data_IF_087872146125
#
_entry.id   IF_087872146125
#
_cell.length_a   1.000
_cell.length_b   1.000
_cell.length_c   1.000
_cell.angle_alpha   90.00
_cell.angle_beta   90.00
_cell.angle_gamma   90.00
#
_symmetry.space_group_name_H-M   'P 1'
#
loop_
_entity.id
_entity.type
_entity.pdbx_description
1 polymer ?
#
# COMPACT_ATOMS: atom_id res chain seq x y z
N UNK A 1 8.43 -32.49 6.33
CA UNK A 1 9.26 -31.91 5.21
C UNK A 1 9.34 -30.15 6.06
N UNK A 2 10.29 -29.41 5.91
CA UNK A 2 10.87 -28.20 6.47
C UNK A 2 9.85 -27.11 5.82
N UNK A 3 9.23 -26.18 6.46
CA UNK A 3 8.44 -25.73 5.78
C UNK A 3 9.34 -24.46 5.47
N UNK A 4 9.73 -24.06 3.70
CA UNK A 4 10.64 -23.34 3.43
C UNK A 4 9.61 -22.13 4.00
N UNK A 5 11.07 -21.05 4.17
CA UNK A 5 10.83 -19.83 4.86
C UNK A 5 10.56 -18.89 3.64
N UNK A 6 9.43 -18.25 3.99
CA UNK A 6 8.70 -17.05 3.33
C UNK A 6 9.37 -15.62 3.20
N UNK A 7 10.45 -15.83 3.78
CA UNK A 7 11.42 -14.61 4.32
C UNK A 7 12.46 -14.66 4.41
N UNK A 8 13.32 -14.53 3.47
CA UNK A 8 14.79 -14.73 4.00
C UNK A 8 16.06 -13.53 4.26
N UNK A 9 16.74 -13.79 5.70
CA UNK A 9 17.41 -12.32 6.31
C UNK A 9 18.08 -12.82 6.32
N UNK A 10 19.24 -11.75 6.23
CA UNK A 10 21.18 -12.49 6.76
C UNK A 10 21.40 -10.99 7.22
N UNK A 11 22.44 -10.82 8.00
CA UNK A 11 23.74 -9.62 8.10
C UNK A 11 24.48 -10.02 7.26
N UNK A 12 25.27 -9.26 6.18
CA UNK A 12 26.34 -8.78 6.08
C UNK A 12 26.82 -7.37 5.42
N UNK A 13 27.96 -7.41 5.92
CA UNK A 13 28.72 -6.42 6.14
C UNK A 13 28.29 -5.18 6.47
N UNK A 14 27.93 -5.27 7.48
CA UNK A 14 26.91 -3.79 8.03
C UNK A 14 25.45 -3.66 7.46
N UNK A 15 25.01 -4.49 6.46
CA UNK A 15 23.92 -4.52 5.68
C UNK A 15 22.65 -5.43 6.16
N UNK A 16 21.74 -5.38 6.67
CA UNK A 16 20.33 -6.13 6.68
C UNK A 16 19.96 -6.40 5.89
N UNK A 17 19.38 -7.61 5.39
CA UNK A 17 19.46 -7.57 3.50
C UNK A 17 17.97 -8.99 4.08
N UNK A 18 17.06 -8.14 3.82
CA UNK A 18 15.47 -8.95 3.62
C UNK A 18 15.07 -9.33 1.88
N UNK A 19 14.60 -10.64 1.58
CA UNK A 19 14.40 -11.17 0.56
C UNK A 19 13.15 -11.82 0.52
N UNK A 20 11.49 -11.41 0.10
CA UNK A 20 10.58 -11.98 0.10
C UNK A 20 10.33 -12.95 -0.92
N UNK A 21 9.69 -14.29 -0.18
CA UNK A 21 9.95 -15.52 -1.36
C UNK A 21 9.18 -16.30 -1.33
N UNK A 22 8.24 -15.66 -1.80
CA UNK A 22 6.65 -16.41 -2.63
C UNK A 22 6.28 -16.05 -3.75
N UNK A 23 6.76 -16.41 -4.38
CA UNK A 23 6.67 -16.22 -5.63
C UNK A 23 5.47 -16.80 -6.43
N UNK A 24 4.93 -17.35 -6.03
CA UNK A 24 3.83 -18.62 -5.91
C UNK A 24 2.27 -17.62 -6.02
N UNK A 25 2.42 -16.81 -4.98
CA UNK A 25 1.66 -15.25 -4.67
C UNK A 25 2.07 -14.10 -4.69
N UNK A 26 3.03 -13.87 -5.99
CA UNK A 26 3.64 -12.08 -6.38
C UNK A 26 3.92 -11.54 -5.00
N UNK A 27 4.77 -12.79 -4.00
CA UNK A 27 4.72 -12.40 -2.42
C UNK A 27 3.78 -11.64 -1.34
N UNK A 28 2.44 -11.84 -1.97
CA UNK A 28 1.76 -11.28 -1.45
C UNK A 28 1.87 -11.70 0.39
N UNK A 29 1.94 -10.83 1.48
CA UNK A 29 2.16 -11.03 2.63
C UNK A 29 1.00 -12.14 3.19
N UNK A 30 1.63 -13.17 3.79
CA UNK A 30 0.83 -13.83 4.55
C UNK A 30 1.05 -13.22 6.38
N UNK A 31 0.21 -13.58 7.34
CA UNK A 31 0.26 -13.59 8.75
C UNK A 31 1.74 -13.47 9.30
N UNK A 32 2.14 -14.88 8.81
CA UNK A 32 3.75 -15.23 9.09
C UNK A 32 4.89 -14.58 8.77
N UNK A 33 4.41 -14.21 7.36
CA UNK A 33 5.02 -13.51 6.76
C UNK A 33 5.47 -12.13 7.75
N UNK A 34 4.36 -11.32 8.23
CA UNK A 34 4.03 -9.87 8.92
C UNK A 34 4.55 -10.07 10.25
N UNK A 35 4.89 -10.86 10.90
CA UNK A 35 5.22 -11.43 12.02
C UNK A 35 6.81 -11.60 11.75
N UNK A 36 7.62 -12.28 10.60
CA UNK A 36 8.68 -12.77 10.56
C UNK A 36 9.48 -11.15 10.20
N UNK A 37 8.48 -10.40 9.27
CA UNK A 37 9.25 -9.30 9.05
C UNK A 37 9.16 -7.74 10.53
N UNK A 38 8.52 -8.18 11.51
CA UNK A 38 8.23 -7.46 12.41
C UNK A 38 9.36 -7.70 13.23
N UNK A 39 9.22 -9.45 13.64
CA UNK A 39 10.74 -9.60 14.80
C UNK A 39 12.20 -9.14 13.91
N UNK A 40 12.28 -9.60 13.03
CA UNK A 40 13.38 -8.80 12.03
C UNK A 40 13.73 -7.91 12.35
N UNK A 41 13.03 -6.90 11.78
CA UNK A 41 13.05 -5.25 12.13
C UNK A 41 13.28 -5.09 13.07
N UNK A 42 12.53 -5.34 14.10
CA UNK A 42 12.44 -5.18 15.76
C UNK A 42 13.92 -5.59 16.67
N UNK A 43 14.69 -6.85 15.72
CA UNK A 43 15.92 -7.57 16.67
C UNK A 43 17.36 -6.66 15.90
N UNK A 44 17.13 -6.22 14.38
CA UNK A 44 17.68 -5.48 14.00
C UNK A 44 18.10 -3.86 14.46
N UNK A 45 16.50 -3.23 14.30
CA UNK A 45 17.21 -1.66 15.24
C UNK A 45 18.14 -1.42 16.22
N UNK A 46 18.04 -2.23 17.09
CA UNK A 46 19.24 -2.44 18.18
C UNK A 46 20.36 -2.82 18.25
N UNK A 47 20.38 -3.50 16.74
CA UNK A 47 21.43 -4.85 16.50
C UNK A 47 22.63 -4.14 16.36
N UNK A 48 24.11 -3.87 16.73
CA UNK A 48 24.91 -3.03 17.06
C UNK A 48 25.91 -3.37 15.15
N UNK A 49 25.46 -4.55 14.75
CA UNK A 49 26.23 -5.02 13.38
C UNK A 49 25.76 -4.48 12.30
N UNK A 50 24.09 -3.93 12.87
CA UNK A 50 23.10 -3.51 11.27
C UNK A 50 22.98 -2.08 11.40
N UNK A 51 24.00 -1.33 10.21
CA UNK A 51 23.83 -0.18 9.79
C UNK A 51 22.90 0.32 9.08
N UNK A 52 22.34 -0.35 8.24
CA UNK A 52 20.83 -0.19 7.56
C UNK A 52 20.40 -1.64 6.90
N UNK A 53 19.33 -1.34 6.63
CA UNK A 53 18.48 -2.57 5.98
C UNK A 53 18.21 -2.53 4.47
N UNK A 54 18.26 -3.02 3.41
CA UNK A 54 17.43 -2.89 2.28
C UNK A 54 16.76 -4.23 2.14
N UNK A 55 15.39 -4.27 1.36
CA UNK A 55 14.86 -5.74 1.06
C UNK A 55 14.35 -5.19 -0.39
N UNK A 56 14.22 -6.87 -1.15
CA UNK A 56 13.35 -7.26 -2.24
C UNK A 56 12.94 -7.86 -2.54
N UNK A 57 11.81 -8.27 -3.41
CA UNK A 57 11.24 -9.48 -3.82
C UNK A 57 11.90 -10.28 -4.37
N UNK A 58 11.63 -11.87 -5.07
CA UNK A 58 12.01 -13.03 -5.45
C UNK A 58 10.99 -13.31 -6.64
N UNK A 59 11.00 -13.84 -7.66
CA UNK A 59 9.89 -14.84 -8.40
C UNK A 59 10.81 -15.78 -8.97
N UNK A 60 9.88 -16.60 -9.69
CA UNK A 60 10.41 -17.96 -10.07
C UNK A 60 11.34 -17.78 -10.72
N UNK A 61 11.94 -16.93 -11.29
CA UNK A 61 13.73 -17.17 -12.29
C UNK A 61 14.54 -16.75 -11.06
N UNK A 62 14.31 -16.20 -10.09
CA UNK A 62 15.55 -15.66 -9.07
C UNK A 62 14.78 -14.36 -8.03
N UNK A 63 16.56 -13.58 -8.10
CA UNK A 63 15.87 -12.20 -6.94
C UNK A 63 15.60 -11.12 -8.00
N UNK A 64 14.50 -10.58 -7.58
CA UNK A 64 13.75 -9.51 -8.07
C UNK A 64 12.65 -9.88 -9.53
N UNK A 65 11.91 -8.96 -9.86
CA UNK A 65 10.79 -9.30 -10.78
C UNK A 65 9.57 -9.76 -10.02
N UNK A 66 9.16 -9.17 -8.92
CA UNK A 66 8.01 -9.27 -7.96
C UNK A 66 8.37 -8.69 -6.58
N UNK A 67 8.06 -7.78 -6.30
CA UNK A 67 8.44 -7.09 -4.60
C UNK A 67 7.55 -7.38 -4.00
N UNK A 68 5.98 -7.22 -3.85
CA UNK A 68 4.88 -7.76 -2.87
C UNK A 68 3.95 -7.07 -3.71
N UNK A 69 2.85 -8.26 -3.94
CA UNK A 69 1.35 -7.78 -4.32
C UNK A 69 0.06 -7.46 -3.17
N UNK A 70 0.54 -7.06 -1.95
CA UNK A 70 -0.22 -6.66 -1.12
C UNK A 70 -0.54 -8.03 -0.08
N UNK A 71 -1.54 -7.48 0.78
CA UNK A 71 -1.78 -8.61 1.59
C UNK A 71 -2.11 -10.15 1.02
N UNK A 72 -2.53 -10.97 1.94
CA UNK A 72 -3.23 -12.60 1.18
C UNK A 72 -4.61 -12.15 1.62
N UNK A 73 -5.69 -11.70 0.37
CA UNK A 73 -6.91 -11.15 0.25
C UNK A 73 -7.20 -12.43 -0.05
N UNK A 74 -6.89 -13.76 0.00
CA UNK A 74 -7.88 -14.94 -0.01
C UNK A 74 -8.15 -15.49 1.35
N UNK A 75 -7.25 -15.54 1.88
CA UNK A 75 -6.79 -15.88 3.63
C UNK A 75 -8.05 -14.62 4.43
N UNK A 76 -8.02 -13.12 4.07
CA UNK A 76 -8.92 -12.24 4.14
C UNK A 76 -10.49 -12.72 3.85
N UNK A 77 -10.49 -13.04 2.63
CA UNK A 77 -12.31 -14.13 2.46
C UNK A 77 -12.56 -14.57 3.29
N UNK A 78 -11.42 -15.84 3.28
CA UNK A 78 -11.42 -17.41 4.04
C UNK A 78 -11.50 -16.38 5.48
N UNK A 79 -11.25 -16.31 6.35
CA UNK A 79 -11.18 -15.78 7.84
C UNK A 79 -12.47 -14.97 8.02
N UNK A 80 -13.38 -13.85 7.40
CA UNK A 80 -14.35 -13.09 7.22
C UNK A 80 -15.06 -14.29 7.19
N UNK A 81 -15.08 -15.56 6.22
CA UNK A 81 -16.37 -16.28 6.20
C UNK A 81 -16.35 -17.43 7.52
N UNK A 82 -15.77 -17.25 7.89
CA UNK A 82 -15.07 -18.84 8.83
C UNK A 82 -15.03 -17.95 10.28
N UNK A 83 -15.17 -16.32 10.80
CA UNK A 83 -14.91 -15.52 11.54
C UNK A 83 -14.09 -15.60 12.67
N UNK A 84 -12.51 -16.31 11.61
CA UNK A 84 -11.38 -16.47 12.28
C UNK A 84 -10.71 -15.15 12.95
N UNK A 85 -10.22 -14.77 14.25
CA UNK A 85 -10.06 -13.32 14.80
C UNK A 85 -8.33 -13.13 13.94
N UNK A 86 -7.74 -14.34 13.72
CA UNK A 86 -6.40 -14.22 13.00
C UNK A 86 -6.25 -12.88 11.97
N UNK A 87 -7.43 -12.67 11.33
CA UNK A 87 -7.79 -11.57 10.37
C UNK A 87 -7.48 -10.03 11.46
N UNK A 88 -8.19 -9.97 12.40
CA UNK A 88 -7.94 -9.06 13.21
C UNK A 88 -6.48 -8.34 13.55
N UNK A 89 -6.08 -10.01 13.91
CA UNK A 89 -4.19 -9.84 14.04
C UNK A 89 -3.81 -10.02 12.94
N UNK A 90 -4.16 -9.94 11.79
CA UNK A 90 -2.92 -9.54 10.64
C UNK A 90 -2.75 -8.11 10.12
N UNK A 91 -4.26 -7.38 10.26
CA UNK A 91 -4.14 -6.28 10.35
C UNK A 91 -3.40 -5.31 11.21
N UNK A 92 -3.58 -5.77 12.77
CA UNK A 92 -3.11 -5.14 13.94
C UNK A 92 -1.74 -5.01 13.57
N UNK A 93 -1.03 -6.22 13.90
CA UNK A 93 0.35 -6.17 13.47
C UNK A 93 0.87 -5.89 11.93
N UNK A 94 0.41 -5.90 10.51
CA UNK A 94 0.83 -5.58 9.60
C UNK A 94 0.57 -3.76 9.62
N UNK A 95 0.10 -3.33 10.59
CA UNK A 95 0.05 -1.91 10.84
C UNK A 95 1.07 -1.24 11.58
N UNK A 96 1.75 -2.50 12.79
CA UNK A 96 2.66 -2.35 13.58
C UNK A 96 4.13 -2.05 12.59
N UNK A 97 3.88 -3.25 11.90
CA UNK A 97 5.31 -3.53 9.96
C UNK A 97 5.29 -1.87 9.92
N UNK A 98 3.98 -1.64 9.06
CA UNK A 98 4.02 0.04 8.63
C UNK A 98 4.39 0.76 9.37
N UNK A 99 4.06 1.03 10.95
CA UNK A 99 4.59 2.10 11.40
C UNK A 99 6.20 2.43 11.56
N UNK A 100 6.46 0.94 12.08
CA UNK A 100 8.00 0.50 12.46
C UNK A 100 8.83 1.00 11.05
N UNK A 101 8.36 0.00 10.32
CA UNK A 101 8.93 1.00 8.69
C UNK A 101 9.07 2.42 8.38
N UNK A 102 8.06 3.07 8.36
CA UNK A 102 8.18 4.39 7.93
C UNK A 102 9.12 5.45 9.80
N UNK A 103 9.40 4.55 10.83
CA UNK A 103 10.33 5.17 12.00
C UNK A 103 11.56 4.50 11.80
N UNK A 104 11.71 3.91 11.28
CA UNK A 104 13.14 2.65 11.40
C UNK A 104 13.97 3.70 11.52
N UNK A 105 14.68 3.54 12.54
CA UNK A 105 16.25 4.57 13.05
C UNK A 105 17.05 4.61 12.40
N UNK A 106 16.88 3.55 11.18
CA UNK A 106 18.61 3.32 10.18
C UNK A 106 18.29 3.22 8.76
N UNK A 107 18.70 3.78 8.17
CA UNK A 107 18.84 3.58 6.78
C UNK A 107 17.67 2.16 6.05
N UNK A 108 16.18 2.81 5.62
CA UNK A 108 15.82 1.20 5.28
C UNK A 108 15.78 1.49 3.56
N UNK A 109 16.08 0.48 2.44
CA UNK A 109 16.25 0.83 1.37
C UNK A 109 15.31 0.04 0.84
N UNK A 110 14.16 0.21 -0.08
CA UNK A 110 13.31 -1.08 -0.74
C UNK A 110 13.58 -0.81 -2.07
N UNK A 111 13.94 -2.00 -2.85
CA UNK A 111 14.48 -2.58 -4.61
C UNK A 111 12.72 -2.57 -4.70
N UNK A 112 11.99 -1.93 -5.34
CA UNK A 112 11.03 -1.82 -5.95
C UNK A 112 10.56 -2.05 -7.04
N UNK A 113 11.00 -3.71 -7.46
CA UNK A 113 10.98 -4.12 -8.79
C UNK A 113 9.74 -5.08 -9.39
N UNK A 114 9.01 -5.19 -10.03
CA UNK A 114 8.02 -5.47 -10.59
C UNK A 114 6.50 -5.08 -9.90
N UNK A 115 5.42 -5.46 -9.26
CA UNK A 115 4.48 -5.89 -8.45
C UNK A 115 4.89 -4.93 -7.09
N UNK A 116 3.85 -4.01 -7.10
CA UNK A 116 4.14 -3.20 -5.90
C UNK A 116 2.77 -2.62 -4.92
N UNK A 117 2.08 -3.20 -4.95
CA UNK A 117 0.57 -2.72 -4.17
C UNK A 117 0.17 -2.93 -3.34
N UNK A 118 -1.03 -2.30 -2.22
CA UNK A 118 -1.26 -2.63 -1.24
C UNK A 118 -0.47 -2.46 0.37
N UNK A 119 -0.10 -3.91 0.83
CA UNK A 119 0.61 -4.69 2.06
C UNK A 119 2.26 -3.97 0.76
N UNK A 120 2.49 -4.19 0.37
CA UNK A 120 4.05 -4.02 -0.84
C UNK A 120 4.18 -2.19 -0.73
N UNK A 121 2.80 -1.21 -0.82
CA UNK A 121 3.26 0.36 -0.19
C UNK A 121 3.57 0.24 0.70
N UNK A 122 3.00 -0.09 1.40
CA UNK A 122 3.45 -0.31 3.30
C UNK A 122 4.28 -0.45 3.85
N UNK A 123 4.95 -1.74 3.16
CA UNK A 123 6.51 -2.00 3.56
C UNK A 123 7.43 -1.21 2.97
N UNK A 124 7.03 -0.44 2.21
CA UNK A 124 8.04 0.48 1.30
C UNK A 124 8.43 1.58 1.51
N UNK A 125 7.02 2.33 1.81
CA UNK A 125 6.80 3.56 1.31
C UNK A 125 7.41 4.52 2.29
N UNK A 126 8.04 3.84 3.72
CA UNK A 126 8.86 4.37 4.80
C UNK A 126 9.86 4.13 4.49
N UNK A 127 10.53 3.87 3.46
CA UNK A 127 12.05 3.76 3.42
C UNK A 127 12.54 4.99 2.42
N UNK A 128 13.71 5.14 3.02
CA UNK A 128 14.90 6.18 2.80
C UNK A 128 15.00 6.33 1.51
N UNK A 129 14.96 5.38 0.80
CA UNK A 129 15.55 5.10 -0.28
C UNK A 129 14.74 4.04 -1.27
N UNK A 130 13.53 4.42 -2.34
CA UNK A 130 12.68 3.84 -2.70
C UNK A 130 13.10 3.87 -4.76
N UNK A 131 13.83 2.68 -5.25
CA UNK A 131 14.20 1.99 -6.25
C UNK A 131 13.24 1.72 -7.18
N UNK A 132 12.79 2.31 -8.06
CA UNK A 132 12.00 1.15 -9.37
C UNK A 132 12.81 1.24 -10.29
N UNK A 133 12.20 -0.19 -11.16
CA UNK A 133 12.56 -0.05 -12.19
C UNK A 133 11.30 -0.06 -13.37
N UNK A 134 11.71 -0.11 -14.89
CA UNK A 134 10.68 -0.06 -15.81
C UNK A 134 9.82 -1.17 -15.76
N UNK A 135 10.20 -2.35 -15.03
CA UNK A 135 9.33 -3.44 -14.41
C UNK A 135 7.85 -2.88 -13.39
N UNK A 136 8.10 -1.91 -12.35
CA UNK A 136 7.79 -1.59 -11.37
C UNK A 136 6.06 -0.96 -11.38
N UNK A 137 5.07 -1.73 -10.98
CA UNK A 137 3.70 -1.10 -10.92
C UNK A 137 3.35 -1.12 -9.68
N UNK A 138 3.18 0.13 -9.20
CA UNK A 138 2.93 0.53 -7.88
C UNK A 138 1.28 1.26 -8.09
N UNK A 139 0.33 0.44 -7.01
CA UNK A 139 -1.07 0.72 -7.08
C UNK A 139 -1.76 0.55 -5.54
N UNK A 140 -2.55 1.44 -5.30
CA UNK A 140 -3.68 1.21 -4.39
C UNK A 140 -4.97 0.93 -4.58
N UNK A 141 -4.99 -0.56 -5.14
CA UNK A 141 -6.30 -1.06 -5.58
C UNK A 141 -7.72 -1.16 -5.13
N UNK A 142 -7.67 -0.85 -3.59
CA UNK A 142 -8.18 -1.18 -2.45
C UNK A 142 -9.94 -1.02 -2.83
N UNK A 143 -9.92 -0.02 -3.22
CA UNK A 143 -11.78 0.15 -3.64
C UNK A 143 -12.27 -0.57 -4.86
N UNK A 144 -11.59 -1.86 -5.53
CA UNK A 144 -12.02 -2.64 -6.40
C UNK A 144 -12.36 -3.65 -5.54
N UNK A 145 -12.08 -3.67 -4.33
CA UNK A 145 -12.21 -5.49 -3.65
C UNK A 145 -12.97 -4.93 -2.32
N UNK A 146 -13.69 -3.45 -2.71
CA UNK A 146 -14.12 -3.27 -1.58
C UNK A 146 -14.06 -2.65 -0.01
N UNK A 147 -12.56 -2.40 -0.31
CA UNK A 147 -11.72 -1.72 1.01
C UNK A 147 -11.25 -0.27 0.28
N UNK A 148 -10.32 -0.03 1.19
CA UNK A 148 -9.53 1.46 1.03
C UNK A 148 -8.71 1.53 1.10
N UNK A 149 -7.27 2.43 0.42
CA UNK A 149 -6.02 2.33 0.70
C UNK A 149 -5.42 2.31 2.31
N UNK A 150 -5.38 1.26 2.63
CA UNK A 150 -4.82 0.96 3.80
C UNK A 150 -2.81 1.28 3.92
N UNK A 151 -2.38 0.66 5.05
CA UNK A 151 -1.15 0.38 5.23
C UNK A 151 -0.54 1.71 5.75
N UNK A 152 -0.94 2.77 5.73
CA UNK A 152 -0.58 4.07 5.46
C UNK A 152 -0.85 5.05 3.90
N UNK A 153 -1.78 4.27 3.87
CA UNK A 153 -2.26 4.87 2.52
C UNK A 153 -2.88 5.59 2.84
N UNK A 154 -3.94 6.13 3.43
CA UNK A 154 -4.49 7.90 4.01
C UNK A 154 -3.05 8.76 4.41
N UNK A 155 -1.83 8.35 4.84
CA UNK A 155 -0.54 8.99 5.00
C UNK A 155 0.09 9.67 3.64
N UNK A 156 0.42 8.37 3.26
CA UNK A 156 1.64 8.75 2.35
C UNK A 156 0.69 9.55 0.98
N UNK A 157 -0.34 9.04 0.37
CA UNK A 157 -1.57 9.52 -0.52
C UNK A 157 -1.58 11.22 -0.03
N UNK A 158 -2.13 11.27 1.09
CA UNK A 158 -2.08 12.39 1.09
C UNK A 158 -1.45 13.77 1.15
N UNK A 159 -0.23 13.08 1.12
CA UNK A 159 1.02 14.13 0.79
C UNK A 159 1.39 14.02 -1.19
N UNK A 160 0.83 13.65 -1.55
CA UNK A 160 1.16 13.69 -2.99
C UNK A 160 0.72 15.28 -3.16
N UNK A 161 1.17 15.68 -4.52
CA UNK A 161 0.90 17.04 -4.64
C UNK A 161 -0.73 17.05 -5.38
N UNK A 162 -1.09 18.30 -5.05
CA UNK A 162 -2.33 18.74 -5.39
C UNK A 162 -3.32 18.02 -4.90
N UNK A 163 -4.28 16.76 -5.89
CA UNK A 163 -5.71 16.10 -5.56
C UNK A 163 -4.77 15.13 -6.44
N UNK A 164 -3.40 14.65 -6.43
CA UNK A 164 -3.30 13.41 -7.17
C UNK A 164 -3.77 12.05 -6.14
N UNK A 165 -3.34 12.33 -4.72
CA UNK A 165 -3.78 11.31 -3.97
C UNK A 165 -5.16 10.40 -3.93
N UNK A 166 -6.00 11.77 -3.90
CA UNK A 166 -7.16 11.04 -4.18
C UNK A 166 -8.14 10.65 -5.41
N UNK A 167 -7.35 11.01 -6.34
CA UNK A 167 -6.96 10.69 -7.75
C UNK A 167 -6.45 9.04 -7.73
N UNK A 168 -5.68 9.07 -7.28
CA UNK A 168 -5.07 7.34 -6.93
C UNK A 168 -5.94 6.36 -6.17
N UNK A 169 -6.12 7.37 -4.65
CA UNK A 169 -6.82 6.56 -4.08
C UNK A 169 -8.31 5.55 -4.66
N UNK A 170 -9.23 6.65 -5.04
CA UNK A 170 -10.64 6.24 -5.83
C UNK A 170 -10.18 5.84 -6.89
N UNK A 171 -9.63 5.57 -7.74
CA UNK A 171 -9.31 4.79 -9.18
C UNK A 171 -8.60 3.41 -8.80
N UNK A 172 -7.63 3.68 -7.93
CA UNK A 172 -6.49 2.41 -7.92
C UNK A 172 -5.91 2.67 -9.29
N UNK A 173 -5.30 3.85 -10.02
CA UNK A 173 -4.43 3.81 -10.79
C UNK A 173 -3.48 3.26 -11.02
N UNK A 174 -2.71 2.80 -11.45
CA UNK A 174 -1.47 1.78 -11.77
C UNK A 174 -0.49 3.17 -12.33
N UNK A 175 1.01 3.10 -11.70
CA UNK A 175 2.01 3.81 -11.79
C UNK A 175 2.71 2.71 -12.14
N UNK A 176 3.73 3.31 -13.54
CA UNK A 176 5.06 2.47 -14.04
C UNK A 176 6.01 3.09 -12.72
N UNK A 177 7.22 2.87 -12.71
CA UNK A 177 8.26 3.27 -11.92
C UNK A 177 8.50 4.65 -12.49
N UNK A 178 9.15 5.11 -13.58
CA UNK A 178 9.27 6.40 -13.38
C UNK A 178 8.23 7.45 -13.11
N UNK A 179 6.74 6.74 -13.17
CA UNK A 179 5.54 7.60 -13.25
C UNK A 179 5.56 8.05 -11.34
N UNK A 180 5.77 7.06 -10.77
CA UNK A 180 5.72 7.24 -9.18
C UNK A 180 6.77 8.33 -8.41
N UNK A 181 7.93 8.22 -9.27
CA UNK A 181 8.63 9.28 -8.81
C UNK A 181 7.72 10.78 -9.52
N UNK A 182 7.26 10.66 -10.19
CA UNK A 182 7.09 12.02 -10.30
C UNK A 182 5.74 12.91 -9.95
N UNK A 183 5.22 11.39 -8.56
CA UNK A 183 4.09 11.86 -7.85
C UNK A 183 4.58 11.67 -6.27
N UNK A 184 5.97 11.61 -6.00
CA UNK A 184 6.57 11.50 -4.59
C UNK A 184 6.62 10.13 -4.24
N UNK A 185 6.36 9.24 -4.77
CA UNK A 185 5.88 7.56 -4.55
C UNK A 185 6.98 7.04 -4.82
N UNK A 186 8.44 7.47 -5.19
CA UNK A 186 9.64 6.84 -5.01
C UNK A 186 10.43 7.69 -5.81
N UNK A 187 12.04 7.41 -5.15
CA UNK A 187 13.03 8.26 -4.98
C UNK A 187 13.70 8.05 -6.28
N UNK A 188 13.56 7.11 -6.97
CA UNK A 188 15.17 6.92 -7.93
C UNK A 188 14.73 5.17 -8.62
N UNK A 189 15.19 5.56 -10.37
CA UNK A 189 14.77 5.11 -11.20
C UNK A 189 16.28 4.19 -11.57
N UNK A 190 16.19 2.73 -11.35
CA UNK A 190 17.27 2.27 -12.51
C UNK A 190 17.29 1.00 -13.45
N UNK A 191 17.47 0.85 -14.55
CA UNK A 191 17.33 -0.41 -15.43
C UNK A 191 17.55 -1.53 -14.38
N UNK A 192 16.13 -2.37 -14.23
CA UNK A 192 15.99 -3.97 -14.12
C UNK A 192 17.40 -4.73 -14.28
N UNK A 193 17.82 -4.62 -15.52
CA UNK A 193 19.30 -5.49 -15.27
C UNK A 193 20.46 -4.64 -14.60
N UNK A 194 20.94 -3.53 -13.62
CA UNK A 194 21.34 -3.31 -13.14
C UNK A 194 21.45 -3.52 -11.51
N UNK A 195 20.06 -3.89 -11.38
CA UNK A 195 19.62 -3.89 -9.67
C UNK A 195 20.53 -5.27 -8.87
N UNK A 196 20.76 -6.15 -9.48
CA UNK A 196 21.66 -6.90 -8.94
C UNK A 196 22.82 -6.60 -8.67
N UNK A 197 23.51 -5.84 -9.49
CA UNK A 197 25.00 -4.99 -9.52
C UNK A 197 24.36 -3.97 -7.98
N UNK A 198 23.61 -3.33 -8.25
CA UNK A 198 23.30 -2.47 -7.29
C UNK A 198 23.16 -3.05 -5.67
N UNK A 199 22.31 -3.95 -5.39
CA UNK A 199 22.22 -4.86 -4.14
C UNK A 199 23.75 -5.68 -3.64
N UNK A 200 24.62 -5.86 -5.27
CA UNK A 200 25.87 -6.23 -4.37
C UNK A 200 26.88 -5.23 -4.04
N UNK A 201 26.58 -4.47 -4.71
CA UNK A 201 27.55 -3.13 -4.36
C UNK A 201 26.93 -2.97 -2.55
N UNK A 202 25.85 -2.46 -2.70
CA UNK A 202 25.89 -2.10 -0.75
C UNK A 202 26.03 -3.31 -0.56
N UNK A 203 25.85 -4.65 -0.11
CA UNK A 203 26.13 -5.83 0.75
C UNK A 203 27.86 -6.23 0.14
N UNK A 204 28.36 -6.10 -0.79
CA UNK A 204 29.53 -6.77 -0.61
C UNK A 204 31.13 -5.61 -0.43
N UNK A 205 30.70 -4.66 -0.91
CA UNK A 205 31.98 -3.73 -0.65
C UNK A 205 32.66 -3.02 0.32
N UNK A 206 33.70 -4.18 0.95
CA UNK A 206 34.38 -4.01 2.65
C UNK A 206 35.21 -2.78 2.44
N UNK A 207 35.29 -2.08 1.37
CA UNK A 207 36.20 -1.05 1.54
C UNK A 207 35.80 0.27 1.61
N UNK A 208 34.50 0.57 1.74
CA UNK A 208 33.46 1.47 1.92
C UNK A 208 32.78 1.60 2.85
N UNK A 209 32.37 2.90 4.24
CA UNK A 209 31.14 2.44 4.79
C UNK A 209 30.21 2.31 4.67
N UNK A 210 29.41 1.69 5.42
CA UNK A 210 27.75 1.40 5.17
C UNK A 210 26.91 2.64 4.49
N UNK A 211 27.70 3.82 5.06
CA UNK A 211 26.74 5.07 4.81
C UNK A 211 27.56 5.23 3.16
N UNK A 212 28.64 5.18 3.09
CA UNK A 212 29.30 5.69 1.26
C UNK A 212 28.72 4.92 0.55
N UNK A 213 28.68 3.56 1.02
CA UNK A 213 27.76 2.76 -0.03
C UNK A 213 26.37 2.57 -0.33
N UNK A 214 25.41 3.83 0.47
CA UNK A 214 23.91 3.94 0.23
C UNK A 214 24.49 5.56 -0.01
N UNK A 215 25.75 6.11 -0.36
CA UNK A 215 25.84 7.68 -1.01
C UNK A 215 26.04 6.91 -2.49
N UNK A 216 26.93 6.23 -2.38
CA UNK A 216 27.09 5.78 -4.15
C UNK A 216 26.12 4.87 -4.55
N UNK A 217 25.13 3.98 -4.10
CA UNK A 217 24.14 3.69 -4.67
C UNK A 217 22.76 5.08 -5.16
N UNK A 218 22.33 6.38 -4.06
CA UNK A 218 22.03 7.10 -4.59
C UNK A 218 22.11 8.20 -6.12
N UNK A 219 23.72 8.00 -6.35
CA UNK A 219 24.30 8.72 -6.93
C UNK A 219 24.21 8.15 -8.44
N UNK A 220 23.85 6.77 -8.17
CA UNK A 220 23.48 5.99 -9.54
C UNK A 220 22.58 5.43 -10.09
N UNK A 221 21.18 6.04 -8.83
CA UNK A 221 19.91 6.04 -9.53
C UNK A 221 19.36 7.72 -10.25
N UNK A 222 18.70 7.37 -11.15
CA UNK A 222 17.94 8.54 -11.40
C UNK A 222 17.26 9.30 -10.95
N UNK A 223 16.70 10.39 -10.40
CA UNK A 223 16.04 10.85 -9.34
C UNK A 223 15.31 12.27 -10.29
N UNK A 224 15.73 12.19 -11.66
CA UNK A 224 15.08 13.23 -12.08
C UNK A 224 13.64 12.73 -12.72
N UNK A 225 12.62 13.58 -12.42
CA UNK A 225 10.77 13.81 -12.24
C UNK A 225 10.88 14.36 -13.45
N UNK A 226 11.55 15.48 -13.83
CA UNK A 226 11.33 16.93 -14.61
C UNK A 226 10.77 16.12 -15.93
N UNK A 227 11.20 15.18 -16.75
CA UNK A 227 11.11 14.90 -17.79
C UNK A 227 9.77 13.50 -17.95
N UNK A 228 9.08 13.17 -16.94
CA UNK A 228 8.41 12.08 -16.57
C UNK A 228 7.19 12.83 -17.19
N UNK A 229 6.43 11.91 -18.84
CA UNK A 229 5.13 12.75 -18.84
C UNK A 229 4.17 11.48 -18.23
N UNK A 230 3.45 12.24 -17.40
CA UNK A 230 2.12 11.27 -16.79
C UNK A 230 1.07 10.79 -18.09
N UNK A 231 0.35 10.01 -17.61
CA UNK A 231 -0.32 9.34 -18.83
C UNK A 231 -1.83 9.67 -18.57
N UNK A 232 -2.01 11.05 -17.72
CA UNK A 232 -3.20 11.85 -17.04
C UNK A 232 -2.57 13.51 -17.02
N UNK A 233 -3.94 14.07 -17.61
CA UNK A 233 -3.87 15.93 -17.49
C UNK A 233 -3.81 16.37 -16.06
N UNK A 234 -2.36 16.47 -15.34
CA UNK A 234 -2.46 16.71 -13.81
C UNK A 234 -3.19 17.81 -13.48
N UNK A 235 -3.20 18.82 -14.45
CA UNK A 235 -4.62 20.09 -14.12
C UNK A 235 -5.94 19.66 -13.81
N UNK A 236 -6.63 18.82 -14.51
CA UNK A 236 -7.99 18.09 -14.74
C UNK A 236 -7.64 17.53 -13.63
N UNK A 237 -6.64 16.63 -13.21
CA UNK A 237 -6.80 15.87 -12.04
C UNK A 237 -7.15 16.76 -10.88
N UNK A 238 -6.03 17.48 -11.06
CA UNK A 238 -6.19 18.69 -9.92
C UNK A 238 -7.79 19.73 -9.38
N UNK A 239 -8.22 20.09 -11.03
CA UNK A 239 -9.42 20.44 -11.07
C UNK A 239 -10.82 19.45 -10.48
N UNK A 240 -10.43 18.28 -10.81
CA UNK A 240 -11.94 17.59 -10.60
C UNK A 240 -11.73 16.73 -9.62
N UNK A 241 -10.64 16.35 -9.25
CA UNK A 241 -10.59 15.67 -7.38
C UNK A 241 -10.37 16.29 -6.03
N UNK A 242 -10.09 17.96 -6.27
CA UNK A 242 -10.13 18.91 -5.16
C UNK A 242 -11.74 18.94 -4.68
N UNK A 243 -12.39 18.56 -5.45
CA UNK A 243 -13.65 19.06 -5.10
C UNK A 243 -14.02 18.28 -3.92
N UNK A 244 -15.34 19.03 -3.21
CA UNK A 244 -15.65 18.66 -1.60
C UNK A 244 -16.07 17.34 -1.58
N UNK A 245 -17.23 16.63 -2.69
CA UNK A 245 -17.98 15.86 -2.67
C UNK A 245 -17.33 14.68 -3.60
N UNK A 246 -18.03 13.22 -3.72
CA UNK A 246 -17.88 12.58 -4.69
C UNK A 246 -19.24 12.97 -5.46
N UNK A 247 -20.57 13.37 -6.06
CA UNK A 247 -21.20 13.90 -6.31
C UNK A 247 -20.46 15.14 -7.45
N UNK A 248 -19.25 15.83 -6.75
CA UNK A 248 -18.90 17.54 -7.11
C UNK A 248 -17.41 16.67 -8.26
N UNK A 249 -17.11 15.85 -7.61
CA UNK A 249 -16.03 14.83 -8.76
C UNK A 249 -16.19 14.52 -10.14
N UNK A 250 -18.34 13.47 -9.80
CA UNK A 250 -18.46 13.08 -10.91
C UNK A 250 -18.97 14.01 -11.74
N UNK A 251 -19.32 15.31 -10.87
CA UNK A 251 -19.88 16.52 -12.22
C UNK A 251 -19.04 16.78 -12.72
N UNK A 252 -17.63 17.56 -11.99
CA UNK A 252 -16.59 18.05 -12.56
C UNK A 252 -16.10 17.38 -13.77
N UNK A 253 -15.67 15.80 -13.76
CA UNK A 253 -15.74 14.99 -14.71
C UNK A 253 -16.45 14.90 -15.91
N UNK A 254 -17.92 15.25 -15.01
CA UNK A 254 -18.70 14.85 -16.67
C UNK A 254 -18.56 16.07 -17.55
N UNK A 255 -18.82 17.52 -16.89
CA UNK A 255 -18.24 18.84 -17.31
C UNK A 255 -17.17 18.73 -18.51
N UNK A 256 -16.29 18.25 -18.16
CA UNK A 256 -14.80 17.96 -18.44
C UNK A 256 -14.76 17.64 -20.09
N UNK A 257 -15.72 16.71 -20.14
CA UNK A 257 -15.89 15.88 -21.14
C UNK A 257 -14.15 15.70 -21.98
N UNK A 258 -13.37 15.32 -21.06
CA UNK A 258 -12.03 14.67 -21.61
C UNK A 258 -11.96 13.39 -21.56
N UNK A 259 -11.53 12.45 -23.01
CA UNK A 259 -11.33 11.38 -23.09
C UNK A 259 -11.14 10.50 -21.81
N UNK A 260 -10.17 11.55 -20.78
CA UNK A 260 -9.89 10.91 -19.80
C UNK A 260 -11.04 11.25 -18.94
N UNK A 261 -11.06 12.08 -18.46
CA UNK A 261 -11.90 12.35 -17.60
C UNK A 261 -13.52 10.90 -18.17
N UNK A 262 -13.95 11.16 -19.21
CA UNK A 262 -15.06 9.81 -19.48
C UNK A 262 -13.94 8.49 -19.25
N UNK A 263 -13.08 8.71 -19.21
CA UNK A 263 -12.53 7.01 -19.12
C UNK A 263 -12.19 6.86 -17.51
N UNK A 264 -12.27 7.97 -16.78
CA UNK A 264 -11.56 7.95 -14.87
C UNK A 264 -13.15 7.81 -14.97
N UNK A 265 -14.54 8.57 -14.70
CA UNK A 265 -16.21 8.02 -14.48
C UNK A 265 -16.30 6.88 -14.64
N UNK A 266 -16.07 5.88 -15.96
CA UNK A 266 -15.97 4.46 -16.19
C UNK A 266 -15.43 3.50 -14.78
N UNK A 267 -13.98 3.89 -14.74
CA UNK A 267 -12.98 3.39 -13.87
C UNK A 267 -14.00 3.26 -12.14
N UNK A 268 -14.61 4.85 -11.87
CA UNK A 268 -15.21 5.35 -10.59
C UNK A 268 -16.56 4.42 -10.33
N UNK A 269 -17.13 4.20 -11.28
CA UNK A 269 -18.44 3.71 -11.33
C UNK A 269 -18.05 2.18 -11.23
N UNK A 270 -16.71 1.45 -11.07
CA UNK A 270 -16.89 0.50 -11.20
C UNK A 270 -16.63 -0.42 -9.82
N UNK A 271 -16.26 0.70 -9.41
CA UNK A 271 -15.44 0.52 -7.81
C UNK A 271 -16.70 0.41 -6.90
N UNK A 272 -16.48 0.35 -5.32
CA UNK A 272 -17.39 -0.03 -4.51
C UNK A 272 -17.74 1.31 -3.97
N UNK A 273 -19.03 1.92 -3.80
CA UNK A 273 -19.66 3.40 -4.14
C UNK A 273 -19.42 3.28 -2.46
N UNK A 274 -19.07 2.95 -1.70
CA UNK A 274 -19.53 3.14 -0.29
C UNK A 274 -17.89 3.00 0.45
N UNK A 275 -17.21 2.48 -0.57
CA UNK A 275 -15.74 2.64 -0.35
C UNK A 275 -14.75 3.77 -0.97
N UNK A 276 -15.63 4.22 -2.02
CA UNK A 276 -15.47 5.50 -2.72
C UNK A 276 -15.68 6.32 -1.64
N UNK A 277 -16.89 6.90 -0.77
CA UNK A 277 -17.14 8.06 -0.15
C UNK A 277 -15.90 7.86 1.26
N UNK A 278 -15.73 6.43 1.64
CA UNK A 278 -14.78 5.98 2.75
C UNK A 278 -13.23 6.89 2.53
N UNK A 279 -12.78 6.18 1.30
CA UNK A 279 -11.67 6.58 1.04
C UNK A 279 -11.38 8.10 0.60
N UNK A 280 -12.42 8.83 0.06
CA UNK A 280 -12.16 10.38 0.09
C UNK A 280 -12.23 11.12 1.32
N UNK A 281 -12.80 10.33 2.27
CA UNK A 281 -12.69 11.11 3.83
C UNK A 281 -11.68 10.85 4.59
N UNK A 282 -11.07 9.89 4.26
CA UNK A 282 -9.89 9.23 4.69
C UNK A 282 -8.55 9.80 4.46
N UNK A 283 -8.27 10.11 2.88
CA UNK A 283 -7.58 11.09 2.36
C UNK A 283 -6.99 12.09 3.00
N UNK A 284 -8.46 12.85 3.02
CA UNK A 284 -8.74 14.43 3.47
C UNK A 284 -8.41 14.30 4.48
N UNK A 285 -8.48 13.31 5.73
CA UNK A 285 -8.46 13.24 7.44
C UNK A 285 -6.93 13.53 7.10
N UNK A 286 -6.78 12.01 6.35
CA UNK A 286 -4.64 12.24 6.60
C UNK A 286 -4.10 13.25 6.04
N UNK A 287 -4.42 14.31 6.00
CA UNK A 287 -3.75 15.43 5.58
C UNK A 287 -2.84 16.55 6.66
N UNK A 288 -3.86 16.18 7.64
CA UNK A 288 -3.88 16.62 9.43
C UNK A 288 -3.26 15.39 10.45
N UNK A 289 -3.12 14.53 10.30
CA UNK A 289 -3.04 13.46 11.04
C UNK A 289 -1.35 12.93 11.05
N UNK A 290 -0.65 12.60 12.10
CA UNK A 290 0.53 11.89 12.47
C UNK A 290 0.14 10.60 11.74
N UNK A 291 1.48 10.26 11.54
CA UNK A 291 1.10 8.36 11.11
C UNK A 291 0.54 7.42 12.40
N UNK A 292 0.90 7.71 13.25
CA UNK A 292 0.23 6.78 14.58
C UNK A 292 -0.92 7.08 14.35
N UNK A 293 -2.25 8.30 14.37
CA UNK A 293 -3.37 8.48 14.10
C UNK A 293 -3.85 8.24 12.38
N UNK A 294 -3.23 8.58 11.57
CA UNK A 294 -3.42 8.09 10.56
C UNK A 294 -3.73 6.11 10.40
N UNK A 295 -2.41 5.51 10.83
CA UNK A 295 -2.91 4.08 10.86
C UNK A 295 -3.92 3.54 12.20
N UNK A 296 -3.95 4.21 13.15
CA UNK A 296 -5.26 4.44 14.04
C UNK A 296 -7.01 4.55 13.51
N UNK A 297 -6.72 5.39 12.47
CA UNK A 297 -7.79 5.66 11.98
C UNK A 297 -7.93 4.76 10.77
N UNK A 298 -7.19 3.82 9.87
CA UNK A 298 -6.60 2.68 9.51
C UNK A 298 -7.92 1.49 9.69
N UNK A 299 -7.01 1.19 11.01
CA UNK A 299 -7.64 0.35 11.65
C UNK A 299 -8.94 -0.09 12.30
N UNK A 300 -9.60 1.71 12.51
CA UNK A 300 -10.78 1.61 12.84
C UNK A 300 -11.96 1.23 11.37
N UNK A 301 -11.28 2.15 10.31
CA UNK A 301 -12.10 1.65 8.75
C UNK A 301 -12.00 0.20 8.53
N UNK A 302 -10.98 -0.46 9.09
CA UNK A 302 -10.02 -2.15 8.85
C UNK A 302 -11.73 -2.95 9.52
N UNK A 303 -11.63 -2.56 10.40
CA UNK A 303 -12.68 -3.43 11.30
C UNK A 303 -14.16 -3.10 11.04
N UNK A 304 -14.70 -1.98 10.49
CA UNK A 304 -15.92 -1.85 9.88
C UNK A 304 -15.89 -2.64 8.52
N UNK A 305 -14.86 -2.50 7.80
CA UNK A 305 -14.84 -3.12 6.41
C UNK A 305 -15.41 -4.61 6.56
N UNK A 306 -14.73 -5.19 7.59
CA UNK A 306 -15.38 -6.78 8.09
C UNK A 306 -15.92 -7.08 8.93
N UNK A 307 -16.98 -6.03 9.80
CA UNK A 307 -17.62 -5.60 10.68
C UNK A 307 -18.73 -4.77 10.21
N UNK A 308 -19.50 -4.77 9.38
CA UNK A 308 -20.34 -4.18 8.74
C UNK A 308 -21.66 -3.71 9.87
N UNK A 309 -21.64 -4.30 11.16
CA UNK A 309 -22.98 -4.29 11.92
C UNK A 309 -23.58 -3.11 11.79
N UNK A 310 -23.34 -1.74 11.68
CA UNK A 310 -24.19 -0.45 11.46
C UNK A 310 -24.34 -0.39 10.34
N UNK A 311 -24.45 -1.12 9.36
CA UNK A 311 -25.28 -0.98 8.38
C UNK A 311 -26.17 -2.31 8.29
N UNK A 312 -26.42 -3.04 9.47
CA UNK A 312 -27.15 -3.66 9.72
C UNK A 312 -26.76 -5.25 8.80
N UNK A 313 -25.45 -5.63 8.59
CA UNK A 313 -24.83 -6.20 7.72
C UNK A 313 -24.09 -7.25 8.53
N UNK A 314 -24.15 -8.99 8.40
CA UNK A 314 -23.01 -9.67 8.67
C UNK A 314 -21.43 -9.50 7.91
N UNK A 315 -20.56 -9.94 8.45
CA UNK A 315 -19.13 -9.62 8.24
C UNK A 315 -19.16 -10.72 6.25
N UNK A 316 -20.33 -11.53 6.25
CA UNK A 316 -20.43 -12.22 5.17
C UNK A 316 -20.90 -11.15 3.91
N UNK A 317 -21.46 -10.37 4.44
CA UNK A 317 -22.46 -9.40 3.43
C UNK A 317 -21.46 -7.93 3.06
N UNK A 318 -20.45 -7.98 3.76
CA UNK A 318 -19.35 -7.07 3.83
C UNK A 318 -19.33 -6.51 2.28
N UNK A 319 -18.51 -5.47 2.11
CA UNK A 319 -18.33 -4.86 0.36
C UNK A 319 -16.61 -5.70 -0.02
N UNK A 320 -15.63 -5.59 1.30
CA UNK A 320 -15.08 -6.46 1.10
C UNK A 320 -14.86 -7.79 0.92
N UNK A 321 -15.62 -8.94 1.32
CA UNK A 321 -15.90 -10.12 1.21
C UNK A 321 -16.68 -10.30 -0.26
N UNK A 322 -17.55 -9.26 -0.67
CA UNK A 322 -17.88 -8.88 -1.98
C UNK A 322 -17.32 -8.71 -3.13
N UNK A 323 -16.47 -8.18 -3.24
CA UNK A 323 -15.79 -7.84 -4.04
C UNK A 323 -14.14 -8.64 -3.88
N UNK A 324 -13.71 -8.93 -2.99
CA UNK A 324 -12.79 -10.36 -3.20
C UNK A 324 -13.07 -11.53 -4.13
N UNK A 325 -14.52 -11.68 -3.46
CA UNK A 325 -14.97 -12.96 -3.91
C UNK A 325 -14.79 -12.66 -5.65
N UNK A 326 -15.28 -11.90 -5.98
CA UNK A 326 -15.56 -11.14 -7.66
C UNK A 326 -14.13 -11.48 -8.13
N UNK A 327 -12.80 -10.82 -7.80
CA UNK A 327 -11.75 -10.77 -8.06
C UNK A 327 -10.82 -11.76 -7.91
N UNK A 328 -11.17 -13.11 -7.05
CA UNK A 328 -10.17 -13.60 -6.81
C UNK A 328 -10.58 -15.66 -6.24
N UNK A 329 -11.70 -15.19 -5.90
CA UNK A 329 -11.98 -16.49 -5.55
C UNK A 329 -13.13 -17.08 -6.79
N UNK A 330 -14.19 -16.30 -7.28
CA UNK A 330 -15.44 -16.68 -8.47
C UNK A 330 -14.36 -16.30 -10.04
N UNK A 331 -13.38 -15.00 -9.57
CA UNK A 331 -12.97 -14.41 -10.76
C UNK A 331 -14.36 -13.88 -12.17
N UNK A 332 -15.55 -13.43 -11.58
CA UNK A 332 -16.54 -12.94 -12.66
C UNK A 332 -16.12 -11.99 -12.89
N UNK A 333 -15.45 -11.04 -12.23
CA UNK A 333 -15.16 -9.34 -12.13
C UNK A 333 -16.87 -8.55 -11.86
N UNK A 334 -17.57 -9.32 -11.42
CA UNK A 334 -18.63 -8.34 -11.35
C UNK A 334 -19.34 -8.47 -9.77
N UNK A 335 -18.55 -7.67 -8.78
CA UNK A 335 -19.34 -7.81 -7.50
C UNK A 335 -20.26 -6.55 -7.59
N UNK A 336 -21.14 -7.22 -6.49
CA UNK A 336 -22.73 -7.07 -6.30
C UNK A 336 -22.43 -5.57 -5.06
N UNK A 337 -21.85 -4.99 -5.63
CA UNK A 337 -22.01 -3.61 -4.36
C UNK A 337 -23.22 -3.44 -3.71
N UNK A 338 -23.23 -2.89 -2.07
CA UNK A 338 -24.44 -2.19 -1.95
C UNK A 338 -24.03 -1.30 -0.84
N UNK A 339 -24.54 0.21 -1.25
CA UNK A 339 -25.07 0.41 -2.34
C UNK A 339 -25.09 -0.12 -3.69
N UNK A 340 -25.77 0.37 -4.64
CA UNK A 340 -24.91 -0.16 -6.16
C UNK A 340 -24.13 1.01 -6.88
N UNK A 341 -24.93 2.18 -6.02
CA UNK A 341 -24.77 3.16 -6.84
C UNK A 341 -23.76 4.19 -5.61
N UNK A 342 -23.32 5.48 -6.19
CA UNK A 342 -22.38 6.21 -5.16
C UNK A 342 -23.51 7.24 -4.65
N UNK A 343 -24.57 7.97 -5.44
CA UNK A 343 -25.08 8.13 -5.19
C UNK A 343 -26.17 8.06 -4.11
N UNK A 344 -26.44 6.51 -3.76
CA UNK A 344 -27.33 6.02 -2.66
C UNK A 344 -26.81 6.17 -1.53
N UNK A 345 -25.06 6.35 -1.47
CA UNK A 345 -24.50 6.21 -0.07
C UNK A 345 -25.16 7.39 0.66
N UNK A 346 -24.95 7.26 2.05
CA UNK A 346 -25.61 8.67 2.83
C UNK A 346 -24.19 8.71 3.93
N UNK A 347 -24.45 9.84 4.79
CA UNK A 347 -23.60 10.31 5.82
C UNK A 347 -23.76 9.37 6.68
N UNK A 348 -24.88 8.95 6.97
CA UNK A 348 -24.98 7.87 8.07
C UNK A 348 -24.29 6.57 7.84
N UNK A 349 -23.97 6.33 6.58
CA UNK A 349 -23.89 4.87 5.71
C UNK A 349 -22.11 4.98 6.36
N UNK A 350 -21.91 6.31 6.24
CA UNK A 350 -19.89 6.31 6.00
C UNK A 350 -19.13 6.93 7.79
N UNK A 351 -20.05 7.73 7.97
CA UNK A 351 -19.69 8.09 9.51
C UNK A 351 -18.96 7.04 10.51
N UNK A 352 -20.07 6.17 10.50
CA UNK A 352 -19.62 5.10 11.23
C UNK A 352 -18.38 4.43 11.40
N UNK A 353 -17.60 4.61 9.40
CA UNK A 353 -16.58 3.78 9.62
C UNK A 353 -15.26 4.19 10.66
N UNK A 354 -15.48 5.56 10.77
CA UNK A 354 -14.25 6.64 11.42
C UNK A 354 -14.59 6.20 12.86
N UNK A 355 -15.53 5.74 13.42
CA UNK A 355 -15.60 5.78 15.18
C UNK A 355 -14.69 4.23 15.54
N UNK A 356 -14.05 4.68 16.47
CA UNK A 356 -13.23 3.86 17.33
C UNK A 356 -14.32 2.72 17.74
N UNK A 357 -14.03 1.27 17.45
CA UNK A 357 -14.54 0.34 17.96
C UNK A 357 -13.89 -0.13 19.44
N UNK A 358 -12.84 0.22 19.77
CA UNK A 358 -12.05 0.77 20.99
C UNK A 358 -12.14 1.48 21.99
N UNK A 359 -12.14 1.36 23.16
CA UNK A 359 -11.81 2.43 23.79
C UNK A 359 -10.37 2.98 23.51
N UNK A 360 -9.57 4.06 24.03
CA UNK A 360 -8.46 4.61 23.19
C UNK A 360 -7.50 3.58 24.31
N UNK A 361 -7.36 3.07 25.21
CA UNK A 361 -6.50 2.37 25.62
C UNK A 361 -6.85 1.06 25.55
N UNK A 362 -7.45 0.49 25.14
CA UNK A 362 -7.05 -1.37 24.30
C UNK A 362 -7.31 -0.95 23.19
N UNK A 363 -7.59 0.25 22.16
CA UNK A 363 -7.28 0.13 21.03
C UNK A 363 -5.52 -0.46 20.39
N UNK A 364 -5.91 -1.55 19.27
CA UNK A 364 -4.68 -2.69 19.23
C UNK A 364 -3.47 -1.54 18.49
N UNK A 365 -3.52 -0.43 18.39
CA UNK A 365 -2.18 0.77 18.12
C UNK A 365 -2.37 2.04 18.95
N UNK A 366 -2.64 1.58 20.28
CA UNK A 366 -2.52 2.18 21.19
C UNK A 366 -1.46 2.59 21.24
N UNK A 367 -0.02 2.27 21.31
CA UNK A 367 1.21 2.18 21.63
C UNK A 367 1.91 2.99 21.29
N UNK A 368 1.55 3.21 19.35
CA UNK A 368 1.92 3.83 18.42
C UNK A 368 2.04 5.51 18.75
N UNK A 369 3.51 6.03 18.70
CA UNK A 369 3.90 7.70 18.73
C UNK A 369 4.24 7.61 17.55
#
# INVERSE_FOLDING_TARGET
MQQQSLVHSQITNGVGLITLSRPQALNALSLDMVHCLVKILSDWQNHAEVEAVAIRGSNHSGPFGAFCAGGDIRFFHRAAMEGNPQLEDFFSTEYRLNHLVFTYPKPYIAFMDGVVMGGGMGISQGAQLRIVTENSKLAMPETQIGLFPDVGGGYFLSRCEGAIGEYLALTGQLLKGPEAISVGLADGYCPSQQLAELWDQLREDKHLSVAQRIQNLRSQVSHSAADIKLPWPRDEVDHCFSKHSLGEIFAALTTSKSQWATATTEVLRQRSPLMLHVTLQQIRAGRRLSLADNLRMERNLMHHCFNPRHLNRSPRDSEAVEGIRALVIDKDRTPHWNPQRWDQVTNEMVAPFFDSPWDKNTHPLADLD
#
